data_IF_616130617774
#
_entry.id   IF_616130617774
#
_cell.length_a   1.000
_cell.length_b   1.000
_cell.length_c   1.000
_cell.angle_alpha   90.00
_cell.angle_beta   90.00
_cell.angle_gamma   90.00
#
_symmetry.space_group_name_H-M   'P 1'
#
loop_
_entity.id
_entity.type
_entity.pdbx_description
1 polymer ?
#
# COMPACT_ATOMS: atom_id res chain seq x y z
N UNK A 1 -19.39 4.75 16.66
CA UNK A 1 -18.71 4.33 15.64
C UNK A 1 -18.21 6.22 15.15
N UNK A 2 -16.75 6.14 15.13
CA UNK A 2 -16.44 7.47 14.59
C UNK A 2 -14.97 6.48 13.71
N UNK A 3 -15.19 6.88 12.42
CA UNK A 3 -13.70 6.84 11.67
C UNK A 3 -13.18 8.02 11.43
N UNK A 4 -11.81 7.76 11.43
CA UNK A 4 -11.08 9.49 11.57
C UNK A 4 -10.10 9.42 10.15
N UNK A 5 -10.14 9.78 9.16
CA UNK A 5 -9.72 9.96 7.74
C UNK A 5 -9.56 11.33 7.64
N UNK A 6 -8.13 11.37 8.53
CA UNK A 6 -7.24 12.86 8.29
C UNK A 6 -6.17 12.64 8.19
N UNK A 7 -4.98 13.20 7.70
CA UNK A 7 -3.81 13.42 7.53
C UNK A 7 -3.13 13.00 8.88
N UNK A 8 -1.95 12.23 8.89
CA UNK A 8 -1.30 11.87 9.68
C UNK A 8 -0.90 13.73 11.13
N UNK A 9 -0.60 14.33 10.40
CA UNK A 9 -0.52 15.50 10.95
C UNK A 9 -1.76 16.30 11.44
N UNK A 10 -2.93 15.96 11.11
CA UNK A 10 -4.07 16.52 11.91
C UNK A 10 -4.41 15.68 12.73
N UNK A 11 -4.19 14.66 12.77
CA UNK A 11 -4.69 13.38 13.68
C UNK A 11 -4.74 13.83 15.30
N UNK A 12 -3.81 13.97 16.05
CA UNK A 12 -3.26 14.42 16.86
C UNK A 12 -3.96 16.11 17.48
N UNK A 13 -4.17 16.60 16.73
CA UNK A 13 -5.09 17.54 16.98
C UNK A 13 -6.40 17.49 16.90
N UNK A 14 -7.36 16.60 16.31
CA UNK A 14 -8.77 16.61 16.12
C UNK A 14 -9.27 15.45 17.54
N UNK A 15 -8.35 14.61 17.60
CA UNK A 15 -8.20 13.72 18.67
C UNK A 15 -8.16 14.45 20.67
N UNK A 16 -6.91 15.10 20.45
CA UNK A 16 -6.79 16.04 21.27
C UNK A 16 -8.91 16.89 21.55
N UNK A 17 -9.10 17.69 20.52
CA UNK A 17 -10.00 18.07 20.74
C UNK A 17 -11.56 17.48 21.03
N UNK A 18 -11.40 15.92 20.40
CA UNK A 18 -12.38 14.79 20.67
C UNK A 18 -12.09 14.69 22.31
N UNK A 19 -10.91 14.62 23.04
CA UNK A 19 -10.84 14.41 24.27
C UNK A 19 -11.15 15.15 25.22
N UNK A 20 -10.99 16.62 24.36
CA UNK A 20 -11.72 17.78 25.16
C UNK A 20 -13.12 17.65 25.58
N UNK A 21 -14.05 17.26 24.75
CA UNK A 21 -15.11 17.22 24.57
C UNK A 21 -15.57 15.74 25.06
N UNK A 22 -15.56 14.99 25.49
CA UNK A 22 -15.45 14.13 25.78
C UNK A 22 -16.46 12.91 25.24
N UNK A 23 -15.36 12.60 23.99
CA UNK A 23 -16.09 11.93 22.93
C UNK A 23 -14.89 10.96 22.23
N UNK A 24 -14.33 10.70 22.87
CA UNK A 24 -13.27 9.72 23.19
C UNK A 24 -13.31 8.63 24.37
N UNK A 25 -13.27 7.42 24.36
CA UNK A 25 -13.91 7.12 25.40
C UNK A 25 -14.52 5.53 25.57
N UNK A 26 -14.87 5.07 26.12
CA UNK A 26 -15.75 3.27 26.50
C UNK A 26 -17.11 3.42 25.85
N UNK A 27 -17.70 4.61 25.26
CA UNK A 27 -19.01 4.58 24.54
C UNK A 27 -19.11 5.10 22.96
N UNK A 28 -17.09 4.92 22.63
CA UNK A 28 -16.94 5.20 21.55
C UNK A 28 -16.22 4.52 20.72
N UNK A 29 -15.95 3.42 19.78
CA UNK A 29 -15.22 2.87 18.97
C UNK A 29 -14.75 4.08 18.09
N UNK A 30 -13.43 4.57 17.80
CA UNK A 30 -12.82 5.25 17.18
C UNK A 30 -11.57 4.43 16.40
N UNK A 31 -11.94 4.57 14.71
CA UNK A 31 -11.12 3.34 13.97
C UNK A 31 -9.96 5.18 13.32
N UNK A 32 -8.56 4.96 13.65
CA UNK A 32 -8.13 5.49 12.54
C UNK A 32 -7.50 5.16 11.37
N UNK A 33 -7.39 6.27 10.37
CA UNK A 33 -7.28 5.47 9.12
C UNK A 33 -5.48 5.88 8.70
N UNK A 34 -4.93 6.41 9.73
CA UNK A 34 -3.47 6.55 9.80
C UNK A 34 -3.02 6.60 11.92
N UNK A 35 -1.44 6.23 11.25
CA UNK A 35 -0.84 6.66 13.01
C UNK A 35 -0.69 7.70 13.94
N UNK A 36 -0.66 7.89 14.86
CA UNK A 36 -0.67 8.91 15.90
C UNK A 36 0.34 8.61 16.75
N UNK A 37 1.09 9.59 17.61
CA UNK A 37 1.86 8.99 18.90
C UNK A 37 1.24 9.22 19.58
N UNK A 38 0.99 8.15 20.60
CA UNK A 38 0.15 8.13 21.61
C UNK A 38 0.70 8.95 22.77
N UNK A 39 1.98 8.80 22.67
CA UNK A 39 2.60 9.70 23.55
C UNK A 39 2.91 11.40 23.54
N UNK A 40 1.95 11.87 22.30
CA UNK A 40 1.74 13.52 22.06
C UNK A 40 0.25 13.61 23.07
N UNK A 41 -0.71 12.99 23.67
CA UNK A 41 -1.79 13.04 24.87
C UNK A 41 -1.17 12.79 25.98
N UNK A 42 -1.84 13.42 27.05
CA UNK A 42 -1.75 13.27 28.88
C UNK A 42 -2.13 12.32 29.15
N UNK A 43 -1.34 11.73 30.16
CA UNK A 43 -1.43 10.63 30.15
C UNK A 43 -2.42 10.27 31.26
N UNK A 44 -3.33 11.51 31.87
CA UNK A 44 -4.49 11.20 32.74
C UNK A 44 -5.67 11.11 31.19
N UNK A 45 -5.43 11.40 29.73
CA UNK A 45 -6.55 10.61 29.15
C UNK A 45 -6.09 9.08 28.46
N UNK A 46 -5.09 8.62 28.97
CA UNK A 46 -4.92 7.10 28.38
C UNK A 46 -5.69 6.59 28.43
N UNK A 47 -6.44 5.89 29.62
CA UNK A 47 -7.83 5.30 29.61
C UNK A 47 -8.64 5.37 28.60
N UNK A 48 -9.28 6.55 27.95
CA UNK A 48 -9.99 7.04 27.21
C UNK A 48 -9.85 6.50 25.81
N UNK A 49 -8.07 6.49 25.61
CA UNK A 49 -7.66 6.46 24.06
C UNK A 49 -7.61 4.29 24.31
N UNK A 50 -7.90 3.50 25.09
CA UNK A 50 -7.90 2.11 25.17
C UNK A 50 -8.91 2.14 24.29
N UNK A 51 -8.56 0.58 23.51
CA UNK A 51 -9.50 0.38 22.50
C UNK A 51 -9.81 1.15 21.58
N UNK A 52 -9.22 1.90 21.20
CA UNK A 52 -9.15 3.17 20.05
C UNK A 52 -8.56 1.70 18.59
N UNK A 53 -8.59 1.62 17.65
CA UNK A 53 -8.72 0.89 16.57
C UNK A 53 -7.87 1.83 15.87
N UNK A 54 -6.52 1.20 14.56
CA UNK A 54 -6.30 2.15 13.64
C UNK A 54 -5.79 0.56 12.80
N UNK A 55 -6.24 1.14 11.49
CA UNK A 55 -5.86 0.69 10.15
C UNK A 55 -4.53 0.73 9.28
N UNK A 56 -3.56 0.11 9.55
CA UNK A 56 -2.44 0.53 8.63
C UNK A 56 -2.37 -0.58 7.99
N UNK A 57 -1.53 -0.61 6.92
CA UNK A 57 -1.27 -1.32 6.05
C UNK A 57 0.32 -2.04 7.17
N UNK A 58 0.31 -3.51 7.08
CA UNK A 58 1.37 -4.06 7.58
C UNK A 58 2.66 -3.88 7.41
N UNK A 59 2.81 -3.51 5.91
CA UNK A 59 4.25 -3.23 5.40
C UNK A 59 4.76 -1.69 6.10
N UNK A 60 5.67 -2.08 6.46
CA UNK A 60 6.27 -0.81 7.80
C UNK A 60 6.24 0.41 7.23
N UNK A 61 5.68 1.07 7.87
CA UNK A 61 5.78 2.62 7.56
C UNK A 61 6.53 3.13 6.88
N UNK A 62 7.44 2.90 7.33
CA UNK A 62 8.80 3.75 5.99
C UNK A 62 9.24 2.50 4.48
N UNK A 63 8.10 2.08 4.39
CA UNK A 63 7.77 1.19 2.91
C UNK A 63 7.05 2.28 2.55
N UNK A 64 6.39 2.78 2.37
CA UNK A 64 5.00 3.96 1.79
C UNK A 64 6.13 5.28 1.40
N UNK A 65 7.52 4.51 0.58
CA UNK A 65 7.88 5.28 -0.16
C UNK A 65 7.28 5.07 -2.20
N UNK A 66 6.60 5.76 -2.90
CA UNK A 66 6.39 6.10 -4.14
C UNK A 66 8.18 5.24 -4.62
N UNK A 67 9.31 5.79 -4.23
CA UNK A 67 10.68 5.06 -4.59
C UNK A 67 10.34 3.19 -4.67
N UNK A 68 9.82 2.63 -3.84
CA UNK A 68 9.69 1.36 -3.69
C UNK A 68 9.04 0.89 -4.94
N UNK A 69 7.50 0.87 -4.69
CA UNK A 69 6.97 0.76 -6.11
C UNK A 69 7.31 1.23 -7.26
N UNK A 70 8.21 2.30 -7.76
CA UNK A 70 8.74 2.82 -8.77
C UNK A 70 9.58 2.09 -9.32
N UNK A 71 10.76 1.69 -8.00
CA UNK A 71 11.64 0.40 -8.29
C UNK A 71 11.16 -0.85 -8.91
N UNK A 72 10.22 -1.59 -7.84
CA UNK A 72 9.57 -2.73 -8.23
C UNK A 72 9.05 -2.63 -9.65
N UNK A 73 7.95 -1.72 -10.05
CA UNK A 73 7.89 -1.57 -11.53
C UNK A 73 8.87 -1.37 -12.51
N UNK A 74 9.69 -0.48 -12.68
CA UNK A 74 10.83 -0.80 -13.25
C UNK A 74 11.39 -2.01 -13.49
N UNK A 75 11.42 -3.15 -12.24
CA UNK A 75 11.89 -4.31 -12.30
C UNK A 75 11.27 -5.39 -13.44
N UNK A 76 9.50 -5.10 -13.09
CA UNK A 76 8.55 -5.77 -13.80
C UNK A 76 9.13 -5.72 -14.73
N UNK A 77 9.09 -4.18 -15.98
CA UNK A 77 9.11 -3.86 -16.99
C UNK A 77 10.84 -4.38 -17.43
N UNK A 78 11.64 -4.55 -17.04
CA UNK A 78 12.96 -4.85 -17.41
C UNK A 78 12.65 -6.65 -17.62
N UNK A 79 12.19 -7.46 -16.73
CA UNK A 79 11.63 -8.97 -16.71
C UNK A 79 10.71 -9.10 -17.91
N UNK A 80 9.87 -8.56 -18.26
CA UNK A 80 8.75 -8.48 -19.25
C UNK A 80 9.44 -8.08 -20.29
N UNK A 81 10.04 -7.09 -20.97
CA UNK A 81 11.03 -7.07 -21.74
C UNK A 81 11.73 -7.91 -22.42
N UNK A 82 12.17 -8.73 -20.90
CA UNK A 82 13.45 -10.12 -21.16
C UNK A 82 12.46 -11.45 -21.14
N UNK A 83 11.40 -11.50 -21.26
CA UNK A 83 10.20 -12.71 -21.23
C UNK A 83 9.73 -12.50 -22.73
N UNK A 84 9.51 -11.75 -22.92
CA UNK A 84 9.26 -10.76 -24.96
C UNK A 84 10.00 -11.12 -25.50
N UNK A 85 11.92 -10.86 -25.33
CA UNK A 85 12.44 -11.30 -26.24
C UNK A 85 13.02 -12.42 -26.16
N UNK A 86 13.12 -13.29 -25.23
CA UNK A 86 13.31 -14.98 -25.10
C UNK A 86 11.99 -15.42 -25.59
N UNK A 87 11.28 -15.19 -26.43
CA UNK A 87 9.90 -16.07 -26.80
C UNK A 87 10.36 -16.05 -28.27
N UNK A 88 10.71 -14.75 -29.06
CA UNK A 88 11.00 -14.82 -30.26
C UNK A 88 11.99 -15.64 -30.81
N UNK A 89 12.26 -17.09 -30.99
CA UNK A 89 13.40 -17.86 -31.09
C UNK A 89 14.11 -17.58 -32.67
N UNK A 90 13.19 -16.59 -33.54
CA UNK A 90 13.78 -16.54 -34.58
C UNK A 90 14.17 -14.99 -35.18
N UNK A 91 14.99 -15.23 -35.11
CA UNK A 91 15.95 -13.72 -35.45
C UNK A 91 15.64 -13.14 -36.94
N UNK A 92 15.03 -12.42 -36.83
CA UNK A 92 15.12 -10.79 -38.24
C UNK A 92 14.09 -9.46 -37.85
N UNK A 93 13.14 -9.56 -37.12
CA UNK A 93 12.30 -8.41 -36.80
C UNK A 93 13.08 -7.33 -35.36
N UNK A 94 12.50 -6.23 -35.58
CA UNK A 94 12.72 -5.28 -34.22
C UNK A 94 11.71 -5.80 -33.39
N UNK A 95 12.10 -6.58 -31.66
CA UNK A 95 10.88 -6.68 -30.81
C UNK A 95 10.42 -5.27 -30.01
N UNK A 96 11.11 -4.74 -29.88
CA UNK A 96 10.86 -3.02 -30.06
C UNK A 96 10.42 -2.41 -31.45
N UNK A 97 9.34 -2.53 -32.02
CA UNK A 97 8.76 -2.16 -33.07
C UNK A 97 7.32 -1.18 -32.72
N UNK A 98 7.32 -0.19 -32.97
CA UNK A 98 6.50 0.81 -33.59
C UNK A 98 5.96 0.64 -34.84
N UNK A 99 4.41 1.43 -34.76
CA UNK A 99 4.01 1.31 -36.14
C UNK A 99 3.35 2.42 -36.16
N UNK A 100 2.72 3.64 -37.12
CA UNK A 100 2.42 5.04 -36.77
C UNK A 100 3.68 6.10 -36.43
N UNK A 101 4.09 7.02 -37.59
CA UNK A 101 5.11 7.64 -37.28
C UNK A 101 4.89 9.34 -36.97
N UNK A 102 4.08 10.02 -36.92
CA UNK A 102 4.11 11.06 -36.95
C UNK A 102 3.90 12.19 -35.55
N UNK A 103 3.14 11.06 -34.67
CA UNK A 103 2.88 12.18 -33.22
C UNK A 103 2.95 11.01 -32.12
N UNK A 104 3.37 11.74 -30.89
CA UNK A 104 3.84 10.65 -29.55
C UNK A 104 2.76 9.97 -29.42
N UNK A 105 1.37 10.40 -29.73
CA UNK A 105 0.45 9.49 -29.29
C UNK A 105 -0.05 8.71 -30.43
N UNK A 106 0.06 8.87 -31.52
CA UNK A 106 -0.22 7.20 -32.82
C UNK A 106 1.04 6.38 -32.92
N UNK A 107 1.72 6.54 -31.98
CA UNK A 107 3.06 5.40 -32.47
C UNK A 107 2.40 3.92 -31.35
N UNK A 108 2.11 2.83 -32.07
CA UNK A 108 1.51 1.85 -31.51
C UNK A 108 2.87 0.96 -31.82
N UNK A 109 3.00 0.45 -30.08
CA UNK A 109 3.88 -0.54 -29.93
C UNK A 109 3.26 -2.45 -30.65
N UNK A 110 3.63 -2.37 -31.92
CA UNK A 110 3.08 -3.85 -32.34
C UNK A 110 3.07 -5.10 -31.53
N UNK A 111 4.26 -5.17 -30.45
CA UNK A 111 4.02 -6.18 -29.56
C UNK A 111 3.45 -5.86 -28.38
N UNK A 112 2.60 -5.30 -28.01
CA UNK A 112 1.76 -4.62 -27.04
C UNK A 112 0.82 -6.12 -26.17
N UNK A 113 0.32 -6.74 -27.66
CA UNK A 113 -0.42 -7.79 -26.51
C UNK A 113 0.90 -8.77 -25.95
N UNK A 114 1.35 -9.01 -26.76
CA UNK A 114 2.25 -10.15 -25.81
C UNK A 114 3.38 -9.70 -24.96
N UNK A 115 3.66 -8.44 -24.59
CA UNK A 115 4.15 -7.79 -23.64
C UNK A 115 3.15 -7.41 -22.46
N UNK A 116 1.87 -6.87 -22.40
CA UNK A 116 1.15 -7.30 -21.39
C UNK A 116 1.02 -8.53 -20.88
N UNK A 117 0.64 -9.58 -21.62
CA UNK A 117 1.24 -11.13 -21.00
C UNK A 117 1.99 -10.97 -20.21
N UNK A 118 3.46 -10.90 -20.89
CA UNK A 118 4.38 -11.03 -20.07
C UNK A 118 4.42 -10.24 -18.92
N UNK A 119 3.74 -9.06 -19.09
CA UNK A 119 3.84 -8.45 -17.59
C UNK A 119 2.89 -9.17 -16.45
N UNK A 120 1.86 -9.67 -17.01
CA UNK A 120 0.33 -10.61 -16.28
C UNK A 120 1.54 -11.59 -15.71
N UNK A 121 2.29 -12.37 -16.45
CA UNK A 121 2.77 -13.41 -16.24
C UNK A 121 4.46 -13.16 -15.32
N UNK A 122 4.60 -11.97 -15.12
CA UNK A 122 5.70 -11.65 -14.06
C UNK A 122 5.42 -11.49 -12.26
N UNK A 123 6.44 -12.68 -12.27
CA UNK A 123 6.17 -13.09 -10.55
C UNK A 123 7.24 -12.50 -9.91
N UNK A 124 8.20 -12.15 -9.09
CA UNK A 124 9.26 -11.77 -8.23
C UNK A 124 9.21 -11.59 -6.76
N UNK A 125 10.22 -11.64 -6.21
CA UNK A 125 9.95 -10.97 -4.64
C UNK A 125 10.67 -9.35 -4.82
N UNK A 126 10.01 -8.05 -4.82
CA UNK A 126 10.40 -6.54 -5.05
C UNK A 126 10.82 -6.48 -3.78
N UNK A 127 10.80 -4.89 -3.68
CA UNK A 127 11.84 -4.29 -2.56
C UNK A 127 9.97 -3.99 -2.00
N UNK A 128 9.36 -3.76 -2.33
CA UNK A 128 7.50 -3.11 -1.86
C UNK A 128 7.08 -4.55 -1.22
N UNK A 129 7.43 -5.71 -1.49
CA UNK A 129 7.02 -7.55 -0.94
C UNK A 129 7.01 -7.88 -2.89
N UNK A 130 6.01 -9.12 -2.64
CA UNK A 130 5.83 -10.21 -3.43
C UNK A 130 5.14 -9.03 -4.64
N UNK A 131 5.44 -9.62 -5.92
CA UNK A 131 4.98 -8.64 -6.78
C UNK A 131 4.24 -9.50 -8.30
N UNK A 132 3.08 -9.92 -7.90
CA UNK A 132 2.04 -10.34 -9.47
C UNK A 132 1.30 -9.63 -9.74
N UNK A 133 0.98 -9.57 -10.92
CA UNK A 133 -0.14 -9.29 -11.80
C UNK A 133 -1.01 -9.97 -12.47
N UNK A 134 -2.35 -10.00 -12.60
CA UNK A 134 -3.14 -10.52 -13.55
C UNK A 134 -4.20 -9.39 -14.91
N UNK A 135 -4.32 -10.04 -15.55
CA UNK A 135 -4.69 -9.65 -17.09
C UNK A 135 -6.24 -9.08 -16.25
N UNK A 136 -7.28 -9.59 -15.18
CA UNK A 136 -8.13 -9.17 -15.08
C UNK A 136 -8.00 -8.33 -13.61
N UNK A 137 -6.94 -8.03 -12.66
CA UNK A 137 -6.75 -7.01 -11.93
C UNK A 137 -5.97 -5.64 -12.47
N UNK A 138 -6.75 -4.59 -12.03
CA UNK A 138 -5.58 -3.35 -12.24
C UNK A 138 -4.64 -3.07 -11.24
N UNK A 139 -4.79 -3.57 -9.98
CA UNK A 139 -4.31 -3.74 -8.84
C UNK A 139 -2.81 -5.32 -8.91
N UNK A 140 -2.39 -5.01 -7.85
CA UNK A 140 -1.56 -6.44 -7.62
C UNK A 140 -2.12 -7.65 -6.99
N UNK A 141 -2.37 -8.72 -7.49
CA UNK A 141 -2.64 -9.58 -6.62
C UNK A 141 -2.75 -10.22 -5.47
N UNK A 142 -1.31 -9.95 -5.30
CA UNK A 142 -1.17 -10.29 -3.99
C UNK A 142 -0.78 -8.89 -3.72
N UNK A 143 -1.70 -8.50 -2.88
CA UNK A 143 -1.01 -7.31 -2.25
C UNK A 143 -1.63 -6.73 -0.67
N UNK A 144 -0.81 -6.31 -0.29
CA UNK A 144 -0.95 -5.28 1.10
C UNK A 144 -1.96 -6.02 2.07
N UNK A 145 -0.92 -6.51 2.59
CA UNK A 145 -1.28 -7.02 4.46
C UNK A 145 -1.83 -5.47 5.16
N UNK A 146 -3.42 -5.55 5.55
CA UNK A 146 -3.66 -4.44 6.31
C UNK A 146 -3.71 -5.09 7.76
N UNK A 147 -2.88 -4.33 8.53
CA UNK A 147 -3.29 -4.45 10.11
C UNK A 147 -4.30 -3.61 10.77
N UNK A 148 -4.77 -4.31 11.87
CA UNK A 148 -6.20 -3.44 12.79
C UNK A 148 -4.91 -3.97 13.95
N UNK A 149 -4.97 -2.89 14.53
CA UNK A 149 -4.29 -2.84 15.42
C UNK A 149 -5.48 -2.18 16.91
N UNK A 150 -4.81 -2.26 17.68
CA UNK A 150 -5.69 -1.51 19.04
C UNK A 150 -4.56 -1.12 20.12
N UNK A 151 -5.39 0.03 20.94
CA UNK A 151 -4.60 1.04 21.51
C UNK A 151 -5.01 -0.39 22.78
N UNK A 152 -3.61 -0.61 23.69
CA UNK A 152 -3.70 -1.57 24.86
C UNK A 152 -2.45 -0.77 26.09
N UNK A 153 -2.53 -0.73 27.37
CA UNK A 153 -1.92 -0.34 28.16
C UNK A 153 0.00 -1.40 28.17
N UNK A 154 0.82 -0.86 28.10
CA UNK A 154 2.03 -1.48 27.90
C UNK A 154 3.01 -0.96 29.18
N UNK A 155 4.02 -1.73 29.66
CA UNK A 155 5.16 -1.02 30.57
C UNK A 155 5.55 0.39 30.50
N UNK A 156 5.31 0.71 29.52
CA UNK A 156 5.87 2.13 28.95
C UNK A 156 4.17 3.15 28.31
N UNK A 157 3.32 2.90 29.06
CA UNK A 157 2.37 3.85 28.85
C UNK A 157 1.57 3.14 27.37
N UNK A 158 0.79 3.39 26.41
CA UNK A 158 0.20 3.11 25.35
C UNK A 158 0.85 2.67 24.25
N UNK A 159 0.29 1.27 23.75
CA UNK A 159 0.81 1.00 21.82
C UNK A 159 0.12 0.33 21.36
N UNK A 160 -0.23 0.59 20.28
CA UNK A 160 -0.68 -0.21 19.23
C UNK A 160 -0.14 -1.77 19.67
N UNK A 161 -1.16 -2.42 19.62
CA UNK A 161 -1.06 -3.98 19.55
C UNK A 161 -1.67 -4.58 18.19
N UNK A 162 -1.15 -5.28 17.45
CA UNK A 162 -1.90 -6.01 16.23
C UNK A 162 -2.96 -7.10 16.81
N UNK A 163 -4.17 -7.09 16.26
CA UNK A 163 -5.43 -7.82 15.98
C UNK A 163 -5.33 -8.76 15.32
N UNK A 164 -5.65 -7.84 13.70
CA UNK A 164 -6.18 -8.99 12.63
C UNK A 164 -4.86 -8.70 11.83
N UNK A 165 -4.37 -9.31 10.95
CA UNK A 165 -3.90 -9.16 10.01
C UNK A 165 -4.56 -9.51 8.63
N UNK A 166 -5.13 -8.48 7.65
CA UNK A 166 -5.70 -9.13 6.67
C UNK A 166 -5.12 -9.03 5.22
N UNK A 167 -5.23 -9.86 4.63
CA UNK A 167 -4.57 -9.95 2.82
C UNK A 167 -5.58 -10.40 2.02
N UNK A 168 -5.74 -9.52 1.49
CA UNK A 168 -7.05 -10.33 -0.08
C UNK A 168 -6.28 -11.50 -0.54
N UNK A 169 -6.97 -12.16 -1.27
CA UNK A 169 -6.58 -13.56 -1.39
C UNK A 169 -6.55 -13.67 -2.82
#
# INVERSE_FOLDING_TARGET
MVVLWAQSSYIPLIMQNALDNNVVGPYYTWILSSRVSLNFFNETSHDNLIGMLLTEPAIDERRYNYALFASDATWTLIQSLQQLCASKMNRSSSWLSFDGSSLCYDSRFIQSDLFLDAVSTTEFLGVSVHIQFSVNATDRIIDLYYSAKNVQPSSNGLNFVPLLEYAHP
#
